data_IF_050148941633
#
_entry.id   IF_050148941633
#
_cell.length_a   1.000
_cell.length_b   1.000
_cell.length_c   1.000
_cell.angle_alpha   90.00
_cell.angle_beta   90.00
_cell.angle_gamma   90.00
#
_symmetry.space_group_name_H-M   'P 1'
#
loop_
_entity.id
_entity.type
_entity.pdbx_description
1 polymer ?
#
# COMPACT_ATOMS: atom_id res chain seq x y z
N UNK A 1 1.63 -24.96 -24.28
CA UNK A 1 0.23 -24.46 -24.48
C UNK A 1 -0.21 -25.91 -23.95
N UNK A 2 -1.54 -25.61 -23.05
CA UNK A 2 -2.22 -26.63 -22.31
C UNK A 2 -3.78 -26.41 -23.04
N UNK A 3 -3.87 -26.65 -23.97
CA UNK A 3 -5.38 -26.76 -24.06
C UNK A 3 -6.47 -27.33 -23.43
N UNK A 4 -7.25 -26.62 -22.64
CA UNK A 4 -7.96 -27.82 -21.77
C UNK A 4 -9.62 -27.91 -22.91
N UNK A 5 -9.86 -28.88 -23.83
CA UNK A 5 -10.69 -29.45 -24.39
C UNK A 5 -11.82 -29.94 -23.11
N UNK A 6 -12.79 -29.48 -23.01
CA UNK A 6 -14.15 -29.45 -22.39
C UNK A 6 -15.24 -29.65 -23.17
N UNK A 7 -15.20 -31.40 -22.67
CA UNK A 7 -16.51 -32.44 -23.73
C UNK A 7 -17.96 -31.49 -23.52
N UNK A 8 -18.38 -31.62 -24.94
CA UNK A 8 -19.68 -30.67 -25.54
C UNK A 8 -20.73 -31.58 -24.86
N UNK A 9 -21.24 -31.39 -23.47
CA UNK A 9 -22.56 -31.71 -22.91
C UNK A 9 -22.76 -30.20 -22.74
N UNK A 10 -24.13 -29.99 -22.62
CA UNK A 10 -25.05 -28.73 -22.97
C UNK A 10 -24.29 -27.29 -21.90
N UNK A 11 -23.52 -26.84 -22.12
CA UNK A 11 -22.37 -26.08 -21.43
C UNK A 11 -23.52 -25.28 -20.40
N UNK A 12 -23.72 -25.72 -19.31
CA UNK A 12 -24.41 -25.17 -17.88
C UNK A 12 -24.20 -23.13 -18.16
N UNK A 13 -25.55 -22.78 -17.71
CA UNK A 13 -25.36 -21.27 -18.08
C UNK A 13 -24.27 -20.64 -17.41
N UNK A 14 -23.37 -19.29 -17.82
CA UNK A 14 -22.86 -18.78 -16.45
C UNK A 14 -23.69 -18.14 -15.65
N UNK A 15 -22.95 -17.93 -14.40
CA UNK A 15 -23.51 -17.59 -12.91
C UNK A 15 -24.55 -15.93 -13.33
N UNK A 16 -24.15 -15.52 -14.34
CA UNK A 16 -24.84 -14.68 -14.71
C UNK A 16 -26.16 -14.91 -14.95
N UNK A 17 -26.35 -15.56 -16.41
CA UNK A 17 -27.13 -15.67 -17.21
C UNK A 17 -27.90 -16.64 -16.27
N UNK A 18 -27.68 -17.55 -14.84
CA UNK A 18 -28.31 -18.47 -14.46
C UNK A 18 -29.04 -17.32 -13.53
N UNK A 19 -28.56 -16.68 -13.05
CA UNK A 19 -29.00 -15.88 -11.53
C UNK A 19 -30.14 -14.65 -13.14
N UNK A 20 -29.88 -14.22 -13.95
CA UNK A 20 -30.84 -13.06 -14.83
C UNK A 20 -31.61 -14.14 -15.43
N UNK A 21 -31.22 -15.45 -15.29
CA UNK A 21 -32.96 -15.93 -15.68
C UNK A 21 -33.24 -16.02 -17.43
N UNK A 22 -31.86 -16.00 -18.38
CA UNK A 22 -31.78 -15.68 -19.76
C UNK A 22 -30.57 -16.99 -20.40
N UNK A 23 -30.70 -17.08 -21.70
CA UNK A 23 -30.08 -17.82 -22.21
C UNK A 23 -28.41 -17.31 -22.29
N UNK A 24 -27.19 -18.25 -21.74
CA UNK A 24 -26.11 -17.99 -22.37
C UNK A 24 -25.54 -18.05 -23.66
N UNK A 25 -25.77 -16.53 -24.30
CA UNK A 25 -24.75 -17.42 -25.72
C UNK A 25 -23.18 -17.94 -25.71
N UNK A 26 -22.78 -18.03 -26.43
CA UNK A 26 -21.31 -18.75 -26.75
C UNK A 26 -20.17 -17.20 -26.92
N UNK A 27 -21.06 -16.02 -27.29
CA UNK A 27 -20.43 -14.57 -27.21
C UNK A 27 -20.53 -13.97 -25.68
N UNK A 28 -21.53 -14.61 -24.69
CA UNK A 28 -21.37 -13.89 -23.12
C UNK A 28 -20.20 -13.42 -22.79
N UNK A 29 -20.61 -12.25 -22.39
CA UNK A 29 -19.22 -11.29 -22.21
C UNK A 29 -19.43 -11.51 -20.79
N UNK A 30 -20.08 -11.87 -19.91
CA UNK A 30 -19.84 -12.46 -18.09
C UNK A 30 -19.10 -13.32 -17.63
N UNK A 31 -19.41 -14.94 -18.89
CA UNK A 31 -18.91 -16.16 -19.13
C UNK A 31 -17.83 -16.43 -18.66
N UNK A 32 -16.91 -15.67 -19.26
CA UNK A 32 -15.79 -15.82 -18.99
C UNK A 32 -15.06 -15.56 -17.30
N UNK A 33 -16.12 -14.69 -16.50
CA UNK A 33 -15.36 -13.90 -15.56
C UNK A 33 -16.39 -14.27 -14.22
N UNK A 34 -17.71 -14.56 -14.52
CA UNK A 34 -18.80 -15.14 -13.61
C UNK A 34 -19.07 -16.49 -13.68
N UNK A 35 -17.94 -17.95 -13.89
CA UNK A 35 -18.13 -19.29 -13.71
C UNK A 35 -19.61 -19.93 -13.11
N UNK A 36 -19.75 -21.20 -13.40
CA UNK A 36 -21.38 -21.06 -12.59
C UNK A 36 -21.37 -21.80 -11.24
N UNK A 37 -19.51 -22.17 -11.02
CA UNK A 37 -19.23 -22.58 -9.63
C UNK A 37 -19.30 -21.44 -8.59
N UNK A 38 -19.26 -20.47 -8.97
CA UNK A 38 -19.54 -19.11 -8.21
C UNK A 38 -20.46 -18.13 -8.28
N UNK A 39 -21.33 -18.66 -7.88
CA UNK A 39 -22.97 -17.49 -8.02
C UNK A 39 -22.56 -16.65 -7.08
N UNK A 40 -22.27 -16.83 -5.84
CA UNK A 40 -22.06 -15.27 -5.19
C UNK A 40 -21.13 -14.27 -5.52
N UNK A 41 -20.37 -14.41 -6.40
CA UNK A 41 -19.56 -13.20 -7.44
C UNK A 41 -20.46 -13.10 -8.26
N UNK A 42 -21.31 -12.89 -8.88
CA UNK A 42 -22.21 -12.14 -9.33
C UNK A 42 -23.71 -11.72 -9.03
N UNK A 43 -23.48 -12.57 -7.96
CA UNK A 43 -24.90 -12.02 -6.82
C UNK A 43 -24.40 -10.41 -6.22
N UNK A 44 -23.52 -10.61 -5.90
CA UNK A 44 -22.93 -9.48 -4.85
C UNK A 44 -22.51 -8.42 -6.09
N UNK A 45 -22.13 -8.36 -7.20
CA UNK A 45 -21.47 -7.34 -7.93
C UNK A 45 -23.07 -6.83 -8.66
N UNK A 46 -24.05 -8.16 -8.93
CA UNK A 46 -25.51 -7.45 -9.26
C UNK A 46 -26.45 -6.42 -8.50
N UNK A 47 -26.12 -6.57 -7.43
CA UNK A 47 -26.17 -6.22 -6.37
C UNK A 47 -26.13 -4.13 -6.14
N UNK A 48 -24.84 -4.57 -6.43
CA UNK A 48 -24.13 -3.11 -5.72
C UNK A 48 -23.54 -2.60 -7.31
N UNK A 49 -23.86 -2.94 -8.41
CA UNK A 49 -23.61 -2.00 -9.69
C UNK A 49 -24.63 -2.60 -10.70
N UNK A 50 -25.30 -3.66 -10.79
CA UNK A 50 -26.24 -3.56 -11.85
C UNK A 50 -25.67 -4.49 -12.97
N UNK A 51 -26.23 -5.30 -13.65
CA UNK A 51 -25.89 -6.38 -14.78
C UNK A 51 -25.57 -5.27 -15.99
N UNK A 52 -26.56 -4.08 -16.04
CA UNK A 52 -26.22 -3.45 -17.22
C UNK A 52 -24.90 -2.51 -17.34
N UNK A 53 -24.97 -1.78 -16.19
CA UNK A 53 -23.71 -1.58 -15.90
C UNK A 53 -22.27 -1.85 -15.70
N UNK A 54 -22.41 -3.21 -15.21
CA UNK A 54 -21.27 -4.20 -15.71
C UNK A 54 -20.72 -4.55 -16.84
N UNK A 55 -22.29 -4.69 -17.66
CA UNK A 55 -21.79 -5.25 -19.05
C UNK A 55 -21.16 -3.92 -19.61
N UNK A 56 -21.43 -2.73 -19.52
CA UNK A 56 -20.83 -1.52 -20.12
C UNK A 56 -19.52 -1.07 -19.32
N UNK A 57 -19.12 -1.35 -18.78
CA UNK A 57 -17.57 -1.37 -17.90
C UNK A 57 -17.04 -2.25 -18.52
N UNK A 58 -17.13 -3.33 -18.46
CA UNK A 58 -16.26 -4.55 -19.09
C UNK A 58 -16.53 -4.48 -20.77
N UNK A 59 -17.69 -3.67 -21.42
CA UNK A 59 -17.22 -3.15 -22.81
C UNK A 59 -15.99 -2.31 -22.92
N UNK A 60 -16.47 -0.96 -21.95
CA UNK A 60 -15.47 -0.29 -22.08
C UNK A 60 -14.05 -0.03 -21.96
N UNK A 61 -13.34 -1.36 -21.54
CA UNK A 61 -12.29 -1.59 -21.34
C UNK A 61 -11.83 -2.91 -22.18
N UNK A 62 -10.77 -2.60 -22.60
CA UNK A 62 -9.87 -4.11 -23.76
C UNK A 62 -10.02 -5.47 -22.60
N UNK A 63 -9.90 -6.39 -23.42
CA UNK A 63 -10.30 -8.07 -23.14
C UNK A 63 -9.30 -8.13 -21.86
N UNK A 64 -7.83 -7.62 -21.86
CA UNK A 64 -6.95 -7.93 -20.54
C UNK A 64 -7.14 -7.65 -19.62
N UNK A 65 -7.80 -6.46 -19.31
CA UNK A 65 -8.16 -5.76 -18.50
C UNK A 65 -9.74 -5.86 -17.63
N UNK A 66 -10.11 -6.68 -18.49
CA UNK A 66 -11.70 -7.05 -17.95
C UNK A 66 -11.69 -8.09 -16.50
N UNK A 67 -10.62 -8.89 -16.69
CA UNK A 67 -10.35 -9.43 -14.99
C UNK A 67 -9.92 -9.38 -13.78
N UNK A 68 -9.20 -8.17 -14.48
CA UNK A 68 -8.74 -7.61 -13.05
C UNK A 68 -9.64 -5.71 -12.39
N UNK A 69 -10.70 -5.53 -13.80
CA UNK A 69 -11.89 -5.35 -13.65
C UNK A 69 -13.18 -5.92 -12.72
N UNK A 70 -13.01 -7.22 -13.07
CA UNK A 70 -14.17 -8.08 -12.18
C UNK A 70 -13.30 -8.35 -10.65
N UNK A 71 -12.30 -8.51 -10.87
CA UNK A 71 -11.79 -8.15 -9.54
C UNK A 71 -11.88 -7.41 -8.48
N UNK A 72 -11.65 -6.07 -9.19
CA UNK A 72 -11.78 -4.56 -8.30
C UNK A 72 -13.32 -4.87 -7.92
N UNK A 73 -14.31 -4.76 -9.32
CA UNK A 73 -15.73 -5.04 -8.78
C UNK A 73 -16.34 -5.95 -7.64
N UNK A 74 -15.87 -7.39 -7.75
CA UNK A 74 -15.98 -8.31 -6.73
C UNK A 74 -15.53 -7.92 -5.10
N UNK A 75 -14.57 -7.21 -5.23
CA UNK A 75 -14.12 -6.65 -3.87
C UNK A 75 -15.03 -5.60 -3.55
N UNK A 76 -14.91 -4.71 -4.40
CA UNK A 76 -15.98 -3.41 -3.87
C UNK A 76 -17.38 -3.68 -3.92
N UNK A 77 -17.72 -4.73 -4.63
CA UNK A 77 -19.49 -5.22 -3.84
C UNK A 77 -19.36 -5.66 -2.72
N UNK A 78 -18.70 -6.62 -2.32
CA UNK A 78 -18.48 -7.73 -1.47
C UNK A 78 -18.13 -6.48 0.17
N UNK A 79 -17.15 -5.72 -0.46
CA UNK A 79 -16.84 -4.98 0.86
C UNK A 79 -18.33 -3.67 1.01
N UNK A 80 -19.57 -3.36 0.12
CA UNK A 80 -20.40 -2.63 0.41
C UNK A 80 -21.95 -4.06 0.75
N UNK A 81 -21.55 -4.85 0.24
CA UNK A 81 -22.04 -5.81 0.68
C UNK A 81 -22.23 -6.33 2.27
N UNK A 82 -21.34 -6.16 2.92
CA UNK A 82 -20.68 -6.36 4.65
C UNK A 82 -21.08 -4.84 5.50
N UNK A 83 -20.70 -3.73 4.62
CA UNK A 83 -20.54 -2.59 5.05
C UNK A 83 -21.69 -1.37 4.04
N UNK A 84 -22.90 -1.74 4.47
CA UNK A 84 -23.54 -0.33 3.25
C UNK A 84 -23.79 1.02 3.63
N UNK A 85 -22.77 1.05 4.60
CA UNK A 85 -22.49 2.66 4.40
C UNK A 85 -21.36 3.06 3.88
N UNK A 86 -20.28 2.50 4.53
CA UNK A 86 -18.65 2.83 3.56
C UNK A 86 -18.28 1.77 2.83
N UNK A 87 -18.51 0.56 3.03
CA UNK A 87 -18.06 -0.28 1.90
C UNK A 87 -16.30 -0.36 1.93
N UNK A 88 -16.10 -0.40 0.79
CA UNK A 88 -14.70 -0.18 1.10
C UNK A 88 -13.76 1.01 1.60
N UNK A 89 -14.55 2.14 1.31
CA UNK A 89 -13.95 3.22 1.86
C UNK A 89 -13.58 3.26 3.52
N UNK A 90 -14.56 2.42 4.25
CA UNK A 90 -14.29 2.06 5.42
C UNK A 90 -12.56 1.46 5.64
N UNK A 91 -12.44 0.66 5.06
CA UNK A 91 -11.02 0.31 4.89
C UNK A 91 -9.90 1.12 4.56
N UNK A 92 -10.02 1.92 3.71
CA UNK A 92 -9.42 2.71 2.91
C UNK A 92 -9.14 3.83 4.70
N UNK A 93 -10.55 4.16 4.96
CA UNK A 93 -10.34 5.14 6.06
C UNK A 93 -9.17 4.26 7.36
N UNK A 94 -9.44 2.94 7.91
CA UNK A 94 -9.06 2.07 8.23
C UNK A 94 -7.59 1.99 8.58
N UNK A 95 -6.73 2.01 7.02
CA UNK A 95 -5.38 2.15 6.18
C UNK A 95 -4.83 3.46 7.22
N UNK A 96 -5.57 4.19 6.21
CA UNK A 96 -4.86 5.77 6.73
C UNK A 96 -4.67 5.87 7.90
N UNK A 97 -5.31 5.88 8.92
CA UNK A 97 -5.25 5.75 10.27
C UNK A 97 -4.32 5.19 10.78
N UNK A 98 -4.20 3.76 10.55
CA UNK A 98 -2.71 3.16 10.39
C UNK A 98 -1.36 3.38 10.18
N UNK A 99 -1.64 3.62 9.05
CA UNK A 99 -0.25 4.73 8.46
C UNK A 99 -0.01 5.66 9.23
N UNK A 100 -0.72 6.69 9.46
CA UNK A 100 -0.80 7.82 10.35
C UNK A 100 0.30 7.38 11.87
N UNK A 101 -0.95 6.31 12.55
CA UNK A 101 -0.23 5.96 13.74
C UNK A 101 1.23 4.97 14.02
N UNK A 102 1.53 4.62 12.57
CA UNK A 102 3.45 4.09 12.38
C UNK A 102 4.08 5.03 12.06
N UNK A 103 3.59 6.22 11.29
CA UNK A 103 4.23 7.36 11.51
C UNK A 103 4.70 7.60 12.43
N UNK A 104 3.61 8.38 13.16
CA UNK A 104 3.42 8.68 14.70
C UNK A 104 4.73 8.25 15.80
N UNK A 105 4.52 6.70 15.55
CA UNK A 105 5.43 6.40 16.31
C UNK A 105 6.98 5.72 15.87
N UNK A 106 7.17 6.09 14.74
CA UNK A 106 8.42 6.13 13.99
C UNK A 106 9.12 7.54 14.38
N UNK A 107 7.83 8.27 14.08
CA UNK A 107 8.78 9.77 14.50
C UNK A 107 9.29 9.72 15.96
N UNK A 108 8.80 8.98 17.14
CA UNK A 108 8.85 9.00 18.47
C UNK A 108 10.24 8.10 18.54
N UNK A 109 10.26 6.93 18.07
CA UNK A 109 11.28 5.93 18.35
C UNK A 109 12.46 6.99 17.94
N UNK A 110 12.75 7.66 16.65
CA UNK A 110 13.58 8.45 16.05
C UNK A 110 14.24 9.50 16.66
N UNK A 111 13.09 10.18 17.93
CA UNK A 111 13.54 11.27 18.68
C UNK A 111 14.07 10.77 20.15
N UNK A 112 13.60 9.35 20.08
CA UNK A 112 14.10 8.45 21.37
C UNK A 112 15.82 8.35 20.81
N UNK A 113 16.02 7.53 19.74
CA UNK A 113 17.26 7.39 19.33
C UNK A 113 18.70 8.61 19.16
N UNK A 114 18.04 9.85 19.01
CA UNK A 114 18.42 10.76 18.74
C UNK A 114 19.05 11.59 20.26
N UNK A 115 18.14 11.44 21.14
CA UNK A 115 18.07 11.76 22.55
C UNK A 115 19.06 10.85 23.31
N UNK A 116 18.85 9.61 23.43
CA UNK A 116 20.09 8.87 23.93
C UNK A 116 21.55 8.77 22.84
N UNK A 117 21.72 9.24 21.82
CA UNK A 117 23.34 9.25 21.50
C UNK A 117 23.68 10.73 21.56
N UNK A 118 22.71 11.83 22.17
CA UNK A 118 23.51 13.06 22.54
C UNK A 118 23.38 12.86 23.90
N UNK A 119 22.92 11.85 24.54
CA UNK A 119 23.16 12.14 26.09
C UNK A 119 24.91 11.11 26.07
N UNK A 120 24.71 10.04 25.43
CA UNK A 120 26.30 9.28 25.42
C UNK A 120 27.46 10.58 25.10
N UNK A 121 27.37 11.48 23.63
CA UNK A 121 28.38 12.60 23.65
C UNK A 121 28.54 13.41 24.80
N UNK A 122 27.17 13.57 25.62
CA UNK A 122 27.72 14.58 26.61
C UNK A 122 28.03 13.68 28.04
N UNK A 123 28.41 12.31 28.23
CA UNK A 123 28.70 11.65 29.17
C UNK A 123 29.86 11.10 28.83
N UNK A 124 30.94 11.61 28.25
CA UNK A 124 32.65 11.25 28.38
C UNK A 124 33.07 12.49 28.88
N UNK A 125 33.77 11.46 30.16
CA UNK A 125 33.88 12.74 31.17
C UNK A 125 35.67 12.70 30.36
N UNK A 126 35.50 14.47 29.88
CA UNK A 126 36.69 15.15 29.63
C UNK A 126 37.66 14.56 30.87
N UNK A 127 38.91 13.68 30.66
CA UNK A 127 39.98 13.27 31.63
C UNK A 127 40.04 14.51 32.57
N UNK A 128 39.34 13.98 33.69
CA UNK A 128 39.86 14.92 34.99
C UNK A 128 41.73 14.65 35.03
N UNK A 129 42.36 15.37 34.78
CA UNK A 129 43.62 15.33 35.47
C UNK A 129 43.61 16.78 36.38
N UNK A 130 43.57 16.60 37.54
CA UNK A 130 44.01 17.20 39.14
C UNK A 130 45.37 16.86 39.19
N UNK A 131 46.40 17.78 39.02
CA UNK A 131 47.63 18.22 39.92
C UNK A 131 47.94 19.29 40.09
N UNK A 132 48.83 20.07 41.00
CA UNK A 132 48.99 21.87 41.05
C UNK A 132 50.52 21.54 40.90
N UNK A 133 50.82 23.05 40.65
CA UNK A 133 52.26 23.55 41.44
C UNK A 133 53.33 23.85 39.66
N UNK A 134 53.53 24.68 38.89
CA UNK A 134 54.35 25.88 38.69
C UNK A 134 54.74 25.97 37.56
N UNK A 135 54.69 27.24 37.39
CA UNK A 135 55.40 28.03 36.90
C UNK A 135 54.32 28.81 35.25
N UNK A 136 55.15 30.29 34.77
CA UNK A 136 54.35 31.40 33.91
C UNK A 136 54.43 31.25 32.81
N UNK A 137 53.75 32.19 32.48
CA UNK A 137 52.84 32.28 30.63
C UNK A 137 53.88 32.71 29.94
N UNK A 138 53.52 32.50 28.37
CA UNK A 138 54.13 32.88 27.24
C UNK A 138 53.26 32.77 26.73
N UNK A 139 52.79 33.90 25.92
CA UNK A 139 52.27 34.24 24.09
C UNK A 139 51.87 33.27 23.21
N UNK A 140 50.29 33.43 22.97
CA UNK A 140 49.34 33.80 22.12
C UNK A 140 49.70 32.83 20.50
N UNK A 141 48.91 32.13 20.15
CA UNK A 141 48.12 31.91 18.72
C UNK A 141 46.79 31.07 18.75
N UNK A 142 46.08 31.77 18.09
CA UNK A 142 44.82 31.59 17.52
C UNK A 142 44.00 30.19 17.55
N UNK A 143 42.75 30.41 17.83
CA UNK A 143 41.48 29.36 17.64
C UNK A 143 42.19 28.74 16.45
N UNK A 144 41.62 27.69 16.12
CA UNK A 144 41.40 26.91 15.44
C UNK A 144 40.65 25.00 16.01
N UNK A 145 40.23 25.11 16.54
CA UNK A 145 40.11 23.40 16.80
C UNK A 145 38.89 23.38 15.48
N UNK A 146 39.37 22.50 15.12
CA UNK A 146 38.89 21.75 13.47
C UNK A 146 38.04 21.35 14.34
N UNK A 147 36.71 21.98 14.32
CA UNK A 147 35.41 21.04 14.52
C UNK A 147 35.07 20.54 13.06
N UNK A 148 35.75 19.36 12.57
CA UNK A 148 35.10 18.16 11.81
C UNK A 148 33.65 18.49 11.41
N UNK A 149 33.21 19.43 10.88
CA UNK A 149 31.77 18.92 10.25
C UNK A 149 30.94 17.67 10.29
N UNK A 150 30.90 17.19 11.77
CA UNK A 150 29.53 15.88 11.44
C UNK A 150 28.70 15.72 11.15
N UNK A 151 28.42 17.60 10.71
CA UNK A 151 27.00 17.71 10.00
C UNK A 151 27.37 17.33 8.17
N UNK A 152 27.39 16.31 7.93
CA UNK A 152 27.47 15.92 6.16
C UNK A 152 26.58 14.50 6.40
N UNK A 153 25.51 14.32 6.95
CA UNK A 153 24.42 13.86 6.52
C UNK A 153 23.34 14.69 5.65
N UNK A 154 23.40 14.59 4.42
CA UNK A 154 22.56 15.14 3.56
C UNK A 154 20.92 15.09 4.23
N UNK A 155 19.90 15.64 4.84
CA UNK A 155 18.65 15.33 4.80
C UNK A 155 18.48 15.82 3.37
N UNK A 156 18.93 15.27 2.08
CA UNK A 156 17.98 15.00 1.10
C UNK A 156 16.97 14.03 1.16
N UNK A 157 15.89 14.68 1.65
CA UNK A 157 14.60 13.34 1.11
C UNK A 157 14.55 13.96 0.02
N UNK A 158 14.63 12.90 -0.83
CA UNK A 158 14.67 13.02 -2.11
C UNK A 158 12.73 12.16 -2.35
N UNK A 159 12.26 13.80 -2.40
CA UNK A 159 10.62 13.30 -2.53
C UNK A 159 10.43 13.07 -3.94
N UNK A 160 11.25 12.86 -4.87
CA UNK A 160 11.36 12.27 -6.37
C UNK A 160 10.90 10.62 -6.39
N UNK A 161 11.55 9.76 -5.27
CA UNK A 161 11.90 8.09 -5.54
C UNK A 161 11.11 7.85 -5.23
N UNK A 162 9.91 7.84 -4.23
CA UNK A 162 8.86 7.26 -3.73
C UNK A 162 7.47 6.97 -4.73
N UNK A 163 7.42 7.14 -5.59
CA UNK A 163 6.30 7.21 -6.42
C UNK A 163 6.41 5.92 -7.72
N UNK A 164 7.51 5.90 -7.80
CA UNK A 164 7.70 4.59 -8.53
C UNK A 164 7.74 3.06 -7.95
N UNK A 165 8.11 2.93 -6.97
CA UNK A 165 8.03 1.68 -6.06
C UNK A 165 7.10 1.19 -5.92
N UNK A 166 5.94 1.55 -5.81
CA UNK A 166 4.93 1.41 -5.59
C UNK A 166 3.67 0.58 -6.20
N UNK A 167 4.12 0.63 -7.88
CA UNK A 167 3.26 -0.30 -8.63
C UNK A 167 4.54 -1.77 -9.49
N UNK A 168 5.55 -2.02 -8.99
CA UNK A 168 6.26 -2.69 -9.82
C UNK A 168 5.88 -4.63 -8.73
N UNK A 169 4.89 -4.84 -8.66
CA UNK A 169 4.77 -6.34 -9.12
C UNK A 169 4.32 -6.83 -10.29
#
# INVERSE_FOLDING_TARGET
MKESSRKQGAASPCAACKLLRRRCAHDCVFAPYFPADEPQKFASVHKVFGASNVNKMLQDLPEYQRGDAVSSMVYEANARVRDPVYGCVGAISSLQQQIDNLQAQLALAQAEVVHMRMRQYSSIPGTATNSPENALPSSSHAHSQSTKSLFNMDMVVDHTDMEESLWSC
#
